data_IF_695363852574
#
_entry.id   IF_695363852574
#
_cell.length_a   1.000
_cell.length_b   1.000
_cell.length_c   1.000
_cell.angle_alpha   90.00
_cell.angle_beta   90.00
_cell.angle_gamma   90.00
#
_symmetry.space_group_name_H-M   'P 1'
#
loop_
_entity.id
_entity.type
_entity.pdbx_description
1 polymer ?
#
# COMPACT_ATOMS: atom_id res chain seq x y z
N UNK A 1 28.57 13.39 -3.08
CA UNK A 1 27.18 12.73 -4.25
C UNK A 1 26.70 11.22 -4.05
N UNK A 2 27.75 10.87 -3.27
CA UNK A 2 27.74 9.09 -3.28
C UNK A 2 26.11 9.23 -2.26
N UNK A 3 26.47 9.17 -1.13
CA UNK A 3 25.41 9.13 0.21
C UNK A 3 23.91 9.77 -0.68
N UNK A 4 23.74 10.51 -1.25
CA UNK A 4 22.29 10.71 -1.44
C UNK A 4 21.69 10.11 -2.76
N UNK A 5 22.31 9.43 -3.52
CA UNK A 5 22.69 8.09 -4.80
C UNK A 5 22.11 6.73 -4.00
N UNK A 6 22.65 6.61 -2.59
CA UNK A 6 22.55 5.53 -1.52
C UNK A 6 21.25 5.39 -1.27
N UNK A 7 21.19 6.69 -0.25
CA UNK A 7 19.78 7.25 0.48
C UNK A 7 18.61 6.98 -0.66
N UNK A 8 18.54 7.39 -1.89
CA UNK A 8 17.33 6.92 -2.85
C UNK A 8 17.28 5.29 -3.02
N UNK A 9 18.44 4.97 -3.38
CA UNK A 9 18.25 3.27 -3.33
C UNK A 9 17.82 2.54 -1.95
N UNK A 10 18.38 3.00 -0.88
CA UNK A 10 17.73 2.45 -0.02
C UNK A 10 16.63 2.27 0.85
N UNK A 11 15.58 3.72 0.69
CA UNK A 11 14.34 3.97 -0.06
C UNK A 11 13.52 3.74 -0.26
N UNK A 12 13.84 3.06 -1.82
CA UNK A 12 13.33 2.10 -2.97
C UNK A 12 13.12 0.81 -2.34
N UNK A 13 14.83 0.30 -1.59
CA UNK A 13 14.37 -1.08 -1.33
C UNK A 13 13.58 -1.34 -0.04
N UNK A 14 13.59 -0.54 0.75
CA UNK A 14 12.19 -0.28 2.33
C UNK A 14 11.30 -0.58 1.88
N UNK A 15 10.78 0.20 0.69
CA UNK A 15 9.24 0.27 -0.10
C UNK A 15 8.90 -0.90 -1.05
N UNK A 16 10.45 -1.41 -2.00
CA UNK A 16 9.94 -2.84 -2.17
C UNK A 16 9.80 -4.04 -1.34
N UNK A 17 10.15 -3.90 -0.23
CA UNK A 17 9.74 -4.87 1.13
C UNK A 17 8.97 -4.60 1.51
N UNK A 18 8.83 -3.33 1.70
CA UNK A 18 6.95 -3.46 2.20
C UNK A 18 6.19 -3.56 1.52
N UNK A 19 6.31 -3.40 0.09
CA UNK A 19 5.04 -3.16 -1.25
C UNK A 19 4.93 -4.69 -1.14
N UNK A 20 5.68 -5.51 -1.22
CA UNK A 20 6.03 -7.35 -1.21
C UNK A 20 5.32 -7.76 -0.28
N UNK A 21 5.78 -7.39 1.02
CA UNK A 21 5.29 -8.12 2.30
C UNK A 21 3.33 -7.66 2.35
N UNK A 22 3.41 -6.30 2.35
CA UNK A 22 1.85 -5.77 2.14
C UNK A 22 1.06 -6.84 0.55
N UNK A 23 1.52 -7.17 -0.32
CA UNK A 23 0.93 -7.99 -1.01
C UNK A 23 0.54 -9.28 -0.60
N UNK A 24 1.78 -10.30 0.46
CA UNK A 24 1.80 -11.54 0.61
C UNK A 24 0.93 -11.87 1.86
N UNK A 25 1.21 -10.68 2.44
CA UNK A 25 0.71 -11.00 4.17
C UNK A 25 -0.70 -10.00 4.50
N UNK A 26 -0.74 -8.88 3.65
CA UNK A 26 -1.52 -8.17 3.47
C UNK A 26 -2.63 -8.62 3.07
N UNK A 27 -2.71 -8.34 1.40
CA UNK A 27 -3.64 -8.73 0.57
C UNK A 27 -3.99 -10.01 0.29
N UNK A 28 -3.53 -11.13 0.00
CA UNK A 28 -3.28 -12.21 0.04
C UNK A 28 -3.70 -13.01 1.18
N UNK A 29 -3.49 -12.97 2.35
CA UNK A 29 -3.97 -13.32 3.87
C UNK A 29 -5.42 -12.57 4.17
N UNK A 30 -5.87 -11.60 3.79
CA UNK A 30 -6.67 -10.49 3.62
C UNK A 30 -7.85 -11.64 2.67
N UNK A 31 -7.74 -12.04 1.40
CA UNK A 31 -8.56 -12.73 0.79
C UNK A 31 -8.92 -14.06 0.87
N UNK A 32 -7.75 -14.60 1.41
CA UNK A 32 -7.32 -16.53 2.17
C UNK A 32 -8.90 -16.53 3.23
N UNK A 33 -8.81 -15.12 4.30
CA UNK A 33 -9.79 -15.37 5.66
C UNK A 33 -11.03 -14.12 4.99
N UNK A 34 -10.90 -13.74 3.95
CA UNK A 34 -12.57 -13.37 3.43
C UNK A 34 -13.20 -14.38 2.90
N UNK A 35 -12.30 -15.39 1.63
CA UNK A 35 -13.23 -16.60 1.38
C UNK A 35 -13.86 -17.44 2.39
N UNK A 36 -13.02 -17.52 3.88
CA UNK A 36 -13.96 -18.04 4.67
C UNK A 36 -14.43 -18.05 5.66
N UNK A 37 -14.63 -16.43 6.29
CA UNK A 37 -15.22 -16.02 6.89
C UNK A 37 -16.11 -14.87 6.50
N UNK A 38 -15.87 -14.26 5.06
CA UNK A 38 -16.50 -13.21 4.75
C UNK A 38 -15.55 -11.48 5.20
N UNK A 39 -16.10 -11.39 3.94
CA UNK A 39 -15.34 -10.01 3.93
C UNK A 39 -15.56 -8.84 5.39
N UNK A 40 -17.23 -9.04 5.81
CA UNK A 40 -17.38 -8.17 6.98
C UNK A 40 -16.38 -8.45 8.24
N UNK A 41 -16.61 -9.99 8.45
CA UNK A 41 -16.05 -10.15 9.75
C UNK A 41 -14.72 -10.44 9.49
N UNK A 42 -14.02 -10.42 8.58
CA UNK A 42 -12.35 -10.34 8.27
C UNK A 42 -12.17 -8.65 8.26
N UNK A 43 -12.92 -7.76 8.04
CA UNK A 43 -12.26 -6.37 8.03
C UNK A 43 -12.80 -5.79 9.36
N UNK A 44 -13.61 -6.42 10.36
CA UNK A 44 -14.09 -5.56 11.52
C UNK A 44 -13.51 -6.67 12.66
N UNK A 45 -13.24 -7.71 12.91
CA UNK A 45 -12.94 -8.87 13.33
C UNK A 45 -13.99 -9.55 14.19
N UNK A 46 -13.55 -10.27 15.11
CA UNK A 46 -14.69 -11.33 16.32
C UNK A 46 -16.00 -10.60 16.79
N UNK A 47 -16.31 -8.99 16.83
CA UNK A 47 -17.03 -8.65 16.79
C UNK A 47 -17.97 -7.41 15.38
N UNK A 48 -18.97 -8.01 14.89
CA UNK A 48 -19.37 -7.38 13.90
C UNK A 48 -19.34 -5.73 13.96
N UNK A 49 -18.93 -5.03 13.05
CA UNK A 49 -18.36 -3.46 13.39
C UNK A 49 -20.31 -3.48 12.74
N UNK A 50 -20.16 -1.61 13.24
CA UNK A 50 -21.17 -0.72 12.37
C UNK A 50 -21.03 -0.73 11.12
N UNK A 51 -22.39 -0.65 10.29
CA UNK A 51 -22.03 -0.12 8.83
C UNK A 51 -20.86 1.13 8.58
N UNK A 52 -20.89 2.05 9.34
CA UNK A 52 -19.41 3.17 9.15
C UNK A 52 -18.22 2.43 9.63
N UNK A 53 -17.86 1.65 10.59
CA UNK A 53 -17.24 0.81 11.17
C UNK A 53 -16.93 -0.02 9.77
N UNK A 54 -16.88 -0.47 8.90
CA UNK A 54 -17.16 -1.72 7.98
C UNK A 54 -16.55 -0.19 6.87
N UNK A 55 -17.15 0.24 6.55
CA UNK A 55 -16.79 1.38 5.37
C UNK A 55 -15.36 2.37 5.57
N UNK A 56 -15.44 2.56 7.26
CA UNK A 56 -14.22 2.78 7.18
C UNK A 56 -12.92 1.98 7.47
N UNK A 57 -12.77 0.76 7.82
CA UNK A 57 -12.05 -0.40 7.53
C UNK A 57 -11.78 -0.67 5.93
N UNK A 58 -13.24 -0.38 5.24
CA UNK A 58 -12.71 -0.46 3.59
C UNK A 58 -11.91 0.59 3.16
N UNK A 59 -12.14 2.05 3.29
CA UNK A 59 -12.20 3.29 2.93
C UNK A 59 -9.94 2.94 3.29
N UNK A 60 -9.57 2.47 4.43
CA UNK A 60 -8.59 2.50 5.21
C UNK A 60 -7.80 1.23 4.39
N UNK A 61 -8.06 0.19 4.44
CA UNK A 61 -7.74 -0.75 3.15
C UNK A 61 -7.23 -0.28 1.94
N UNK A 62 -8.41 0.49 1.16
CA UNK A 62 -8.15 1.24 0.04
C UNK A 62 -6.88 2.07 0.19
N UNK A 63 -7.11 2.61 0.92
CA UNK A 63 -5.84 4.14 1.14
C UNK A 63 -4.59 3.23 1.23
N UNK A 64 -4.82 2.23 1.80
CA UNK A 64 -3.06 1.80 2.00
C UNK A 64 -2.60 1.18 1.01
N UNK A 65 -3.33 0.74 -0.22
CA UNK A 65 -3.56 -0.40 -1.06
C UNK A 65 -2.50 1.21 -2.09
N UNK A 66 -3.55 2.29 -2.11
CA UNK A 66 -3.06 3.05 -3.20
C UNK A 66 -1.83 4.05 -2.55
N UNK A 67 -1.33 4.16 -1.70
CA UNK A 67 -0.06 4.68 -0.74
C UNK A 67 0.74 3.80 -1.11
N UNK A 68 0.47 2.26 -0.84
CA UNK A 68 2.01 1.45 -1.25
C UNK A 68 2.10 1.44 -2.88
N UNK A 69 1.15 1.09 -3.55
CA UNK A 69 1.20 1.33 -5.35
C UNK A 69 1.27 2.16 -5.89
N UNK A 70 0.35 3.05 -5.89
CA UNK A 70 -0.25 4.22 -6.47
C UNK A 70 1.10 5.62 -6.37
N UNK A 71 0.95 5.62 -5.35
CA UNK A 71 1.45 7.02 -5.09
C UNK A 71 2.79 7.11 -5.38
N UNK A 72 3.76 5.99 -5.34
CA UNK A 72 5.29 5.92 -5.53
C UNK A 72 5.81 6.14 -6.99
N UNK A 73 4.94 5.62 -8.18
CA UNK A 73 5.33 5.35 -9.42
C UNK A 73 4.76 6.54 -9.78
N UNK A 74 3.73 7.09 -9.53
CA UNK A 74 3.37 8.63 -9.56
C UNK A 74 4.06 9.62 -8.88
N UNK A 75 5.14 9.52 -8.36
CA UNK A 75 5.91 10.61 -7.76
C UNK A 75 6.99 10.20 -8.51
N UNK A 76 7.50 9.02 -9.01
CA UNK A 76 8.24 8.76 -9.98
C UNK A 76 8.33 9.50 -11.14
N UNK A 77 6.87 9.09 -11.88
CA UNK A 77 6.76 9.88 -13.35
C UNK A 77 6.77 11.16 -13.54
N UNK A 78 6.46 11.74 -11.98
CA UNK A 78 6.20 13.57 -11.65
C UNK A 78 7.96 13.62 -11.85
N UNK A 79 8.62 13.15 -11.27
CA UNK A 79 10.01 13.46 -10.99
C UNK A 79 10.76 13.24 -12.32
N UNK A 80 10.36 12.31 -12.92
CA UNK A 80 11.23 12.15 -14.37
C UNK A 80 11.01 13.29 -15.60
N UNK A 81 9.24 13.75 -15.18
CA UNK A 81 8.64 14.31 -16.57
C UNK A 81 9.01 15.56 -15.89
N UNK A 82 9.66 16.16 -14.58
CA UNK A 82 9.92 17.69 -14.12
C UNK A 82 11.46 17.76 -14.71
N UNK A 83 11.96 16.72 -14.57
CA UNK A 83 13.80 16.48 -14.66
C UNK A 83 14.01 16.49 -16.16
N UNK A 84 13.11 15.88 -16.82
CA UNK A 84 13.13 16.15 -18.42
C UNK A 84 12.92 17.93 -19.20
N UNK A 85 11.54 18.37 -18.56
CA UNK A 85 11.52 19.63 -18.39
C UNK A 85 12.48 20.89 -18.45
N UNK A 86 13.63 20.31 -17.64
CA UNK A 86 14.66 21.32 -17.01
C UNK A 86 15.89 20.61 -18.03
N UNK A 87 15.96 20.22 -18.53
CA UNK A 87 17.71 19.50 -19.28
C UNK A 87 17.08 19.88 -20.80
#
# INVERSE_FOLDING_TARGET
>A
MLGKKFLVIFLILVWLFYAIGFALFGILGFVAEASEQGFRRTLCGIEDCSTAGFIYSVAWLCGMIIVIYVLPPILAILYFRKRKKNR
#
